data_IF_331769823711
#
_entry.id   IF_331769823711
#
_cell.length_a   1.000
_cell.length_b   1.000
_cell.length_c   1.000
_cell.angle_alpha   90.00
_cell.angle_beta   90.00
_cell.angle_gamma   90.00
#
_symmetry.space_group_name_H-M   'P 1'
#
loop_
_entity.id
_entity.type
_entity.pdbx_description
1 polymer ?
#
# COMPACT_ATOMS: atom_id res chain seq x y z
N UNK A 1 48.51 -8.53 45.94
CA UNK A 1 48.91 -7.51 46.25
C UNK A 1 49.66 -7.42 45.06
N UNK A 2 49.93 -6.15 44.19
CA UNK A 2 50.99 -5.47 43.49
C UNK A 2 50.96 -5.42 42.11
N UNK A 3 50.37 -4.71 41.44
CA UNK A 3 50.47 -3.90 40.22
C UNK A 3 51.80 -3.57 39.23
N UNK A 4 51.54 -3.80 37.98
CA UNK A 4 52.02 -2.95 37.36
C UNK A 4 52.66 -3.49 35.71
N UNK A 5 52.19 -3.00 34.47
CA UNK A 5 51.94 -2.01 33.99
C UNK A 5 53.16 -1.67 32.84
N UNK A 6 53.04 -2.08 31.12
CA UNK A 6 54.15 -0.88 30.95
C UNK A 6 54.56 -1.69 29.49
N UNK A 7 53.97 -1.98 28.42
CA UNK A 7 54.73 -1.35 27.15
C UNK A 7 53.56 -1.22 25.87
N UNK A 8 54.23 -0.25 25.12
CA UNK A 8 53.59 0.29 24.06
C UNK A 8 54.28 -0.47 22.78
N UNK A 9 53.64 -0.84 21.55
CA UNK A 9 54.74 -0.65 20.25
C UNK A 9 53.03 -0.67 19.65
N UNK A 10 52.79 0.42 18.78
CA UNK A 10 52.82 1.03 17.87
C UNK A 10 52.99 0.01 16.58
N UNK A 11 52.37 0.65 15.89
CA UNK A 11 52.03 0.87 13.95
C UNK A 11 51.78 -0.45 13.59
N UNK A 12 50.38 -0.65 13.23
CA UNK A 12 49.81 -2.21 12.67
C UNK A 12 48.39 -1.56 11.94
N UNK A 13 48.00 -1.45 10.74
CA UNK A 13 46.57 -0.82 10.54
C UNK A 13 46.03 -2.59 10.23
N UNK A 14 44.58 -2.68 11.01
CA UNK A 14 43.20 -3.31 10.49
C UNK A 14 43.81 -4.84 9.60
N UNK A 15 42.97 -6.03 9.82
CA UNK A 15 41.20 -5.18 9.71
C UNK A 15 40.57 -6.07 10.96
N UNK A 16 39.53 -5.05 11.26
CA UNK A 16 37.97 -5.58 12.17
C UNK A 16 37.77 -6.74 11.69
N UNK A 17 37.59 -7.69 12.07
CA UNK A 17 36.27 -8.48 11.64
C UNK A 17 35.59 -9.11 12.61
N UNK A 18 34.44 -9.24 13.08
CA UNK A 18 32.72 -9.41 12.11
C UNK A 18 32.14 -8.23 12.23
N UNK A 19 31.67 -7.23 11.50
CA UNK A 19 30.66 -7.12 11.24
C UNK A 19 29.05 -7.85 11.03
N UNK A 20 28.53 -7.98 12.03
CA UNK A 20 27.90 -8.68 12.37
C UNK A 20 26.21 -7.50 11.46
N UNK A 21 26.83 -7.08 10.42
CA UNK A 21 26.21 -5.67 10.11
C UNK A 21 24.80 -6.72 9.43
N UNK A 22 24.30 -7.73 10.45
CA UNK A 22 22.72 -7.74 9.40
C UNK A 22 21.67 -7.60 10.78
N UNK A 23 21.70 -6.19 11.32
CA UNK A 23 21.26 -5.11 11.80
C UNK A 23 20.14 -4.70 10.92
N UNK A 24 19.12 -5.87 10.67
CA UNK A 24 17.83 -5.05 10.49
C UNK A 24 17.75 -4.46 9.18
N UNK A 25 17.40 -4.92 7.88
CA UNK A 25 16.05 -4.34 7.01
C UNK A 25 14.77 -4.68 7.51
N UNK A 26 14.89 -3.53 9.09
CA UNK A 26 13.28 -3.28 9.23
C UNK A 26 12.46 -2.98 8.18
N UNK A 27 12.28 -3.71 7.35
CA UNK A 27 11.09 -3.30 6.67
C UNK A 27 9.75 -3.25 7.64
N UNK A 28 9.31 -1.90 8.24
CA UNK A 28 8.45 -1.98 8.78
C UNK A 28 7.08 -2.31 7.65
N UNK A 29 6.89 -3.80 8.32
CA UNK A 29 5.31 -4.08 8.02
C UNK A 29 4.27 -2.69 7.90
N UNK A 30 3.73 -2.17 7.48
CA UNK A 30 2.91 -1.37 7.24
C UNK A 30 2.29 -2.39 7.07
N UNK A 31 1.13 -2.55 7.96
CA UNK A 31 -0.01 -3.27 8.07
C UNK A 31 -0.95 -2.12 7.23
N UNK A 32 -1.67 -2.06 6.73
CA UNK A 32 -2.87 -1.34 5.86
C UNK A 32 -3.95 -2.15 6.03
N UNK A 33 -4.47 -1.09 7.09
CA UNK A 33 -5.33 -1.12 7.88
C UNK A 33 -6.54 -1.08 6.27
N UNK A 34 -8.05 -1.98 6.71
CA UNK A 34 -9.03 -1.50 5.85
C UNK A 34 -9.80 -0.36 5.32
N UNK A 35 -9.34 0.58 6.23
CA UNK A 35 -9.82 2.33 6.05
C UNK A 35 -8.88 2.82 5.44
N UNK A 36 -7.65 2.41 5.63
CA UNK A 36 -6.66 3.09 4.53
C UNK A 36 -6.85 2.54 3.31
N UNK A 37 -7.38 1.39 3.30
CA UNK A 37 -7.20 0.65 1.92
C UNK A 37 -8.60 1.06 0.93
N UNK A 38 -9.63 1.77 1.49
CA UNK A 38 -10.83 2.45 1.55
C UNK A 38 -10.86 3.89 1.17
N UNK A 39 -9.58 4.02 1.34
CA UNK A 39 -9.44 6.11 1.49
C UNK A 39 -8.20 5.62 0.27
N UNK A 40 -7.37 4.72 -0.11
CA UNK A 40 -6.95 4.43 -1.37
C UNK A 40 -8.00 4.67 -2.34
N UNK A 41 -8.78 3.92 -2.54
CA UNK A 41 -9.92 3.52 -3.23
C UNK A 41 -10.78 4.65 -4.01
N UNK A 42 -10.28 5.45 -2.86
CA UNK A 42 -11.31 6.60 -2.90
C UNK A 42 -11.01 7.83 -3.48
N UNK A 43 -9.39 7.63 -3.42
CA UNK A 43 -8.14 8.66 -4.34
C UNK A 43 -8.03 8.45 -5.90
N UNK A 44 -8.18 7.19 -5.63
CA UNK A 44 -8.18 6.16 -7.28
C UNK A 44 -9.02 6.62 -8.00
N UNK A 45 -10.43 6.61 -7.14
CA UNK A 45 -12.19 6.93 -7.64
C UNK A 45 -11.71 8.42 -8.40
N UNK A 46 -11.26 9.52 -7.52
CA UNK A 46 -11.10 11.02 -7.64
C UNK A 46 -10.07 11.03 -9.08
N UNK A 47 -8.72 9.83 -9.30
CA UNK A 47 -7.66 10.47 -9.78
C UNK A 47 -8.34 9.60 -11.63
N UNK A 48 -9.46 8.88 -11.56
CA UNK A 48 -9.59 8.65 -13.12
C UNK A 48 -10.98 9.27 -13.66
N UNK A 49 -12.08 9.98 -11.86
CA UNK A 49 -12.43 11.41 -12.62
C UNK A 49 -11.93 12.44 -13.23
N UNK A 50 -11.01 12.66 -13.07
CA UNK A 50 -10.33 13.75 -13.12
C UNK A 50 -9.36 13.48 -14.42
N UNK A 51 -9.00 12.23 -14.68
CA UNK A 51 -8.24 11.52 -16.46
C UNK A 51 -9.14 11.53 -16.90
N UNK A 52 -10.87 10.95 -16.84
CA UNK A 52 -12.10 11.05 -17.79
C UNK A 52 -12.41 12.56 -18.17
N UNK A 53 -12.44 13.43 -17.14
CA UNK A 53 -12.68 14.70 -17.32
C UNK A 53 -11.72 15.37 -18.13
N UNK A 54 -10.42 15.10 -18.24
CA UNK A 54 -8.99 15.61 -19.07
C UNK A 54 -8.78 14.83 -20.79
N UNK A 55 -9.71 13.15 -20.83
CA UNK A 55 -9.60 12.37 -22.01
C UNK A 55 -10.33 13.35 -22.78
N UNK A 56 -10.19 13.99 -23.62
CA UNK A 56 -10.54 14.67 -24.73
C UNK A 56 -11.41 13.43 -25.01
N UNK A 57 -12.47 13.64 -25.93
CA UNK A 57 -13.17 12.53 -26.46
C UNK A 57 -12.34 12.01 -28.11
N UNK A 58 -11.61 11.35 -27.53
CA UNK A 58 -11.23 10.66 -28.91
C UNK A 58 -12.09 10.07 -29.83
N UNK A 59 -11.74 9.87 -30.79
CA UNK A 59 -12.00 9.67 -32.42
C UNK A 59 -11.35 7.96 -32.03
N UNK A 60 -10.89 7.69 -31.22
CA UNK A 60 -9.90 6.48 -30.87
C UNK A 60 -10.52 5.92 -29.79
N UNK A 61 -11.37 4.62 -30.18
CA UNK A 61 -12.68 3.43 -29.20
C UNK A 61 -12.10 2.68 -27.91
N UNK A 62 -10.66 3.31 -27.23
CA UNK A 62 -10.03 2.37 -26.33
C UNK A 62 -9.88 3.12 -24.72
N UNK A 63 -9.22 4.26 -25.05
CA UNK A 63 -8.64 4.63 -23.65
C UNK A 63 -9.92 4.95 -22.59
N UNK A 64 -10.50 6.13 -23.46
CA UNK A 64 -11.94 6.41 -22.78
C UNK A 64 -12.88 5.02 -21.92
N UNK A 65 -13.12 4.13 -22.65
CA UNK A 65 -13.51 3.27 -22.70
C UNK A 65 -13.22 2.47 -21.04
N UNK A 66 -11.71 2.11 -21.40
CA UNK A 66 -11.08 1.23 -20.22
C UNK A 66 -11.05 2.41 -19.10
N UNK A 67 -10.45 3.52 -19.12
CA UNK A 67 -10.99 4.75 -17.75
C UNK A 67 -12.39 4.41 -16.98
N UNK A 68 -13.18 4.53 -17.74
CA UNK A 68 -14.56 4.03 -17.15
C UNK A 68 -14.40 2.85 -17.04
N UNK A 69 -14.10 1.29 -17.32
CA UNK A 69 -14.28 0.10 -16.81
C UNK A 69 -13.55 0.17 -15.47
N UNK A 70 -12.11 0.84 -15.37
CA UNK A 70 -11.43 1.12 -14.09
C UNK A 70 -12.04 1.22 -12.88
N UNK A 71 -12.65 2.87 -13.11
CA UNK A 71 -13.63 3.46 -12.57
C UNK A 71 -14.95 2.64 -11.94
N UNK A 72 -15.59 1.90 -12.86
CA UNK A 72 -16.67 1.01 -12.42
C UNK A 72 -15.86 -0.06 -10.95
N UNK A 73 -14.98 -0.58 -11.83
CA UNK A 73 -14.34 -2.00 -10.59
C UNK A 73 -13.98 -1.54 -9.30
N UNK A 74 -13.36 -0.07 -9.61
CA UNK A 74 -13.01 0.86 -8.67
C UNK A 74 -14.24 0.89 -7.49
N UNK A 75 -15.40 1.28 -7.88
CA UNK A 75 -16.27 1.96 -7.25
C UNK A 75 -17.20 0.85 -6.67
N UNK A 76 -17.20 -0.36 -7.36
CA UNK A 76 -17.50 -1.53 -6.86
C UNK A 76 -16.53 -2.18 -5.87
N UNK A 77 -15.34 -2.16 -5.99
CA UNK A 77 -14.14 -2.50 -5.26
C UNK A 77 -14.61 -1.83 -3.74
N UNK A 78 -14.94 -0.80 -3.73
CA UNK A 78 -15.14 0.42 -2.89
C UNK A 78 -16.51 0.12 -2.00
N UNK A 79 -17.08 -0.24 -2.97
CA UNK A 79 -18.66 0.05 -2.50
C UNK A 79 -18.97 -1.35 -1.74
N UNK A 80 -18.64 -2.97 -2.19
CA UNK A 80 -18.52 -3.88 -1.81
C UNK A 80 -17.54 -4.32 -0.46
N UNK A 81 -16.42 -3.57 -0.17
CA UNK A 81 -15.97 -3.92 1.04
C UNK A 81 -16.93 -2.74 2.18
N UNK A 82 -17.27 -1.59 1.83
CA UNK A 82 -18.17 -0.71 2.40
C UNK A 82 -19.54 -1.73 2.95
N UNK A 83 -20.30 -2.46 2.06
CA UNK A 83 -21.21 -3.30 2.58
C UNK A 83 -20.98 -4.32 3.56
N UNK A 84 -19.80 -4.74 3.80
CA UNK A 84 -19.41 -5.58 4.35
C UNK A 84 -19.11 -4.87 6.30
N UNK A 85 -19.32 -3.38 5.73
CA UNK A 85 -19.26 -2.55 7.35
C UNK A 85 -20.57 -3.08 8.00
N UNK A 86 -21.68 -3.09 7.16
CA UNK A 86 -23.08 -2.87 7.40
C UNK A 86 -23.63 -3.88 6.79
N UNK A 87 -24.22 -4.76 7.06
CA UNK A 87 -24.67 -5.84 6.34
C UNK A 87 -26.65 -5.11 6.15
N UNK A 88 -26.70 -3.89 5.29
CA UNK A 88 -28.29 -3.80 5.18
C UNK A 88 -29.32 -5.16 5.17
N UNK A 89 -30.25 -4.94 5.82
CA UNK A 89 -31.19 -5.81 5.85
C UNK A 89 -31.24 -6.80 4.51
N UNK A 90 -31.06 -7.63 4.44
CA UNK A 90 -31.37 -8.55 3.09
C UNK A 90 -32.65 -8.13 2.72
N UNK A 91 -32.98 -7.18 1.58
CA UNK A 91 -34.11 -7.72 0.55
C UNK A 91 -34.35 -8.82 0.85
N UNK A 92 -35.54 -9.24 1.64
CA UNK A 92 -36.63 -10.15 1.71
C UNK A 92 -37.04 -10.07 0.21
N UNK A 93 -36.20 -11.85 -0.04
CA UNK A 93 -36.88 -11.77 -1.20
C UNK A 93 -38.36 -12.07 -1.43
N UNK A 94 -39.12 -10.87 -2.12
CA UNK A 94 -40.71 -10.93 -2.17
C UNK A 94 -40.91 -12.10 -3.08
N UNK A 95 -41.19 -13.21 -1.73
CA UNK A 95 -41.74 -14.58 -1.76
C UNK A 95 -42.93 -14.32 -3.51
N UNK A 96 -42.59 -15.50 -4.05
CA UNK A 96 -43.24 -15.61 -5.31
C UNK A 96 -44.88 -15.90 -5.16
N UNK A 97 -45.61 -15.03 -6.04
CA UNK A 97 -46.63 -14.97 -6.52
C UNK A 97 -47.28 -14.62 -7.61
#
# INVERSE_FOLDING_TARGET
MENSFGTILDGGIAPVMPGRENARRSMCQMTVTREAYIAFLEQVEAALEEALKRADPPVVNGHRAELVRMHREVSATRKALLARRNPGPEPLAASSR
#
